data_IF_699718720929
#
_entry.id   IF_699718720929
#
_cell.length_a   1.000
_cell.length_b   1.000
_cell.length_c   1.000
_cell.angle_alpha   90.00
_cell.angle_beta   90.00
_cell.angle_gamma   90.00
#
_symmetry.space_group_name_H-M   'P 1'
#
loop_
_entity.id
_entity.type
_entity.pdbx_description
1 polymer ?
#
# COMPACT_ATOMS: atom_id res chain seq x y z
N UNK A 1 -17.21 5.48 -6.70
CA UNK A 1 -17.58 5.40 -5.23
C UNK A 1 -16.62 5.62 -4.64
N UNK A 2 -15.76 6.13 -3.44
CA UNK A 2 -14.66 5.48 -3.66
C UNK A 2 -14.54 5.59 -1.49
N UNK A 3 -14.03 4.13 -1.86
CA UNK A 3 -14.20 3.86 0.18
C UNK A 3 -12.88 4.11 0.62
N UNK A 4 -12.32 4.89 1.48
CA UNK A 4 -11.05 4.74 2.03
C UNK A 4 -10.98 3.86 3.89
N UNK A 5 -9.85 3.80 4.13
CA UNK A 5 -9.65 3.00 5.53
C UNK A 5 -8.10 3.87 6.06
N UNK A 6 -7.99 4.52 6.65
CA UNK A 6 -6.85 4.57 7.64
C UNK A 6 -6.75 3.53 8.79
N UNK A 7 -5.56 3.65 8.87
CA UNK A 7 -5.13 2.49 9.77
C UNK A 7 -3.84 3.36 10.21
N UNK A 8 -3.23 2.70 11.29
CA UNK A 8 -1.87 3.22 12.19
C UNK A 8 -1.03 3.16 11.34
N UNK A 9 -0.11 2.30 10.50
CA UNK A 9 0.65 2.38 9.53
C UNK A 9 0.22 2.76 8.10
N UNK A 10 -1.24 2.53 7.70
CA UNK A 10 -1.58 2.29 6.09
C UNK A 10 -2.52 3.44 5.92
N UNK A 11 -2.76 4.03 4.42
CA UNK A 11 -3.88 4.39 4.11
C UNK A 11 -3.91 3.82 3.18
N UNK A 12 -5.75 3.15 2.60
CA UNK A 12 -5.85 2.19 1.69
C UNK A 12 -7.33 3.06 1.41
N UNK A 13 -7.36 3.14 -0.20
CA UNK A 13 -8.05 3.27 -0.76
C UNK A 13 -8.81 2.49 -1.89
N UNK A 14 -9.96 2.29 -1.54
CA UNK A 14 -10.31 1.68 -3.22
C UNK A 14 -10.95 2.36 -4.14
N UNK A 15 -10.70 2.30 -5.43
CA UNK A 15 -11.54 2.95 -6.28
C UNK A 15 -12.13 2.21 -7.66
N UNK A 16 -13.43 2.90 -7.98
CA UNK A 16 -14.06 2.00 -8.77
C UNK A 16 -14.29 2.86 -10.22
N UNK A 17 -13.52 2.15 -10.96
CA UNK A 17 -13.45 3.09 -12.42
C UNK A 17 -15.35 2.86 -12.52
N UNK A 18 -15.97 4.22 -13.67
CA UNK A 18 -16.81 5.02 -14.19
C UNK A 18 -17.54 3.85 -14.62
N UNK A 19 -16.57 3.55 -16.10
CA UNK A 19 -16.93 2.85 -17.55
C UNK A 19 -17.02 1.53 -17.42
N UNK A 20 -16.03 0.71 -16.95
CA UNK A 20 -15.59 -0.63 -16.74
C UNK A 20 -15.88 -1.45 -15.86
N UNK A 21 -16.64 -0.91 -15.21
CA UNK A 21 -16.15 -1.20 -13.12
C UNK A 21 -15.51 -2.50 -12.97
N UNK A 22 -13.97 -1.47 -13.13
CA UNK A 22 -12.76 -2.31 -12.86
C UNK A 22 -12.60 -1.56 -11.57
N UNK A 23 -12.47 -2.37 -10.45
CA UNK A 23 -12.15 -1.80 -9.09
C UNK A 23 -11.28 -2.75 -8.76
N UNK A 24 -10.32 -1.53 -8.08
CA UNK A 24 -8.99 -1.36 -7.78
C UNK A 24 -8.48 -0.57 -6.41
N UNK A 25 -7.73 -1.36 -5.81
CA UNK A 25 -7.19 -0.82 -4.25
C UNK A 25 -6.11 -0.40 -4.68
N UNK A 26 -5.90 0.48 -3.77
CA UNK A 26 -4.19 1.74 -3.54
C UNK A 26 -3.69 1.41 -2.23
N UNK A 27 -2.92 0.93 -1.33
CA UNK A 27 -2.43 0.98 -0.12
C UNK A 27 -1.03 1.85 -0.16
N UNK A 28 -1.46 2.93 0.55
CA UNK A 28 -0.34 4.09 0.68
C UNK A 28 0.42 3.53 2.45
N UNK A 29 1.76 3.58 2.02
CA UNK A 29 2.51 3.14 3.69
C UNK A 29 3.40 4.32 3.91
N UNK A 30 3.20 4.17 5.20
CA UNK A 30 4.31 5.96 5.50
C UNK A 30 4.54 4.97 7.36
N UNK A 31 5.84 4.63 7.53
CA UNK A 31 6.08 4.64 8.62
C UNK A 31 7.07 3.62 9.05
N UNK A 32 7.80 2.95 10.70
CA UNK A 32 9.00 2.69 10.66
C UNK A 32 9.48 1.11 10.43
N UNK A 33 10.35 1.13 9.93
CA UNK A 33 10.83 -0.18 9.64
C UNK A 33 10.51 -1.37 10.66
N UNK A 34 10.73 -0.97 11.72
CA UNK A 34 10.76 -2.01 13.15
C UNK A 34 9.98 -2.46 13.62
N UNK A 35 8.32 -1.78 12.61
CA UNK A 35 6.96 -2.91 13.55
C UNK A 35 6.34 -3.09 11.82
N UNK A 36 7.17 -3.74 10.86
CA UNK A 36 6.76 -4.18 9.62
C UNK A 36 5.60 -5.29 9.52
N UNK A 37 5.76 -6.33 10.61
CA UNK A 37 4.43 -7.38 11.08
C UNK A 37 3.11 -6.88 11.15
N UNK A 38 3.17 -5.74 12.21
CA UNK A 38 1.91 -4.79 12.27
C UNK A 38 1.71 -4.29 11.30
N UNK A 39 2.15 -4.03 10.57
CA UNK A 39 2.00 -3.42 9.17
C UNK A 39 1.33 -4.17 7.96
N UNK A 40 2.04 -5.22 8.07
CA UNK A 40 1.53 -6.64 7.00
C UNK A 40 0.22 -7.08 7.73
N UNK A 41 0.06 -7.30 8.38
CA UNK A 41 -1.31 -7.37 9.30
C UNK A 41 -2.34 -6.23 9.07
N UNK A 42 -2.04 -5.29 9.20
CA UNK A 42 -3.16 -4.42 8.75
C UNK A 42 -3.36 -3.96 7.34
N UNK A 43 -2.52 -4.65 6.54
CA UNK A 43 -2.60 -4.53 4.98
C UNK A 43 -3.21 -5.64 4.31
N UNK A 44 -2.97 -6.87 5.14
CA UNK A 44 -3.41 -8.24 4.97
C UNK A 44 -5.17 -8.31 5.27
N UNK A 45 -5.69 -8.10 6.49
CA UNK A 45 -7.22 -7.57 7.01
C UNK A 45 -7.74 -6.26 5.82
N UNK A 46 -7.47 -5.49 5.20
CA UNK A 46 -7.88 -4.59 3.88
C UNK A 46 -8.03 -5.63 2.77
N UNK A 47 -6.69 -6.22 2.48
CA UNK A 47 -6.87 -7.12 1.16
C UNK A 47 -7.91 -8.17 1.03
N UNK A 48 -7.94 -8.56 2.13
CA UNK A 48 -9.03 -9.81 2.84
C UNK A 48 -10.64 -9.17 2.56
N UNK A 49 -10.83 -8.16 2.73
CA UNK A 49 -12.18 -7.07 2.79
C UNK A 49 -12.08 -6.97 1.66
N UNK A 50 -11.67 -6.25 0.76
CA UNK A 50 -11.93 -6.06 -0.54
C UNK A 50 -11.71 -7.12 -1.49
N UNK A 51 -11.20 -8.17 -1.42
CA UNK A 51 -10.60 -8.98 -2.35
C UNK A 51 -10.45 -8.56 -4.33
N UNK A 52 -9.81 -7.57 -4.46
CA UNK A 52 -9.49 -7.02 -5.54
C UNK A 52 -8.16 -6.62 -6.11
N UNK A 53 -8.10 -6.22 -7.35
CA UNK A 53 -6.19 -6.20 -7.51
C UNK A 53 -6.11 -5.06 -7.00
N UNK A 54 -4.73 -4.90 -6.26
CA UNK A 54 -4.38 -4.33 -4.94
C UNK A 54 -2.57 -3.67 -5.71
N UNK A 55 -2.39 -2.54 -5.70
CA UNK A 55 -0.78 -1.87 -5.46
C UNK A 55 -1.04 -1.53 -4.16
N UNK A 56 0.18 -1.62 -3.41
CA UNK A 56 0.82 -1.54 -2.41
C UNK A 56 2.18 -0.31 -2.81
N UNK A 57 1.81 1.19 -2.25
CA UNK A 57 2.69 2.58 -2.66
C UNK A 57 3.85 2.41 -1.02
N UNK A 58 5.06 2.32 -1.34
CA UNK A 58 5.68 2.88 -0.06
C UNK A 58 6.72 3.70 -0.56
N UNK A 59 6.70 4.52 0.45
CA UNK A 59 7.85 6.03 0.23
C UNK A 59 9.11 4.99 1.47
N UNK A 60 10.01 4.70 0.65
CA UNK A 60 11.04 3.56 1.54
C UNK A 60 11.87 4.77 1.97
N UNK A 61 11.94 6.18 1.67
CA UNK A 61 12.72 7.10 1.94
C UNK A 61 14.51 6.71 1.78
N UNK A 62 14.31 5.40 0.59
CA UNK A 62 15.69 4.98 0.34
C UNK A 62 15.70 5.47 -1.38
N UNK A 63 17.36 6.32 -1.89
CA UNK A 63 17.39 6.33 -2.97
C UNK A 63 18.33 5.04 -3.12
N UNK A 64 17.90 4.74 -4.19
CA UNK A 64 18.83 3.69 -5.26
C UNK A 64 19.78 4.85 -5.35
N UNK A 65 21.19 4.56 -4.89
CA UNK A 65 22.50 4.81 -5.49
C UNK A 65 23.08 4.28 -5.93
N UNK A 66 23.22 4.04 -7.04
CA UNK A 66 24.24 3.40 -7.89
C UNK A 66 25.60 3.27 -7.58
N UNK A 67 25.91 3.93 -7.14
CA UNK A 67 27.55 4.88 -7.17
C UNK A 67 28.59 4.09 -6.25
N UNK A 68 27.66 3.34 -5.37
CA UNK A 68 28.89 2.24 -4.53
C UNK A 68 28.94 1.07 -4.83
N UNK A 69 28.71 0.41 -5.67
CA UNK A 69 29.24 -0.89 -6.02
C UNK A 69 29.97 -1.52 -6.73
N UNK A 70 31.25 -0.50 -6.48
CA UNK A 70 32.29 -0.83 -7.17
C UNK A 70 33.89 -0.65 -6.30
N UNK A 71 34.61 -1.12 -5.13
CA UNK A 71 35.21 -1.62 -4.18
C UNK A 71 35.58 -2.60 -4.09
#
# INVERSE_FOLDING_TARGET
>A
MSISRVGSYSFSCLFKEINSNLEFAISGVYGPHILADRLWEELEAVHKVWNVPWCIARDFNVGICPLLAST
#
